data_IF_382384627875
#
_entry.id   IF_382384627875
#
_cell.length_a   1.000
_cell.length_b   1.000
_cell.length_c   1.000
_cell.angle_alpha   90.00
_cell.angle_beta   90.00
_cell.angle_gamma   90.00
#
_symmetry.space_group_name_H-M   'P 1'
#
loop_
_entity.id
_entity.type
_entity.pdbx_description
1 polymer ?
#
# COMPACT_ATOMS: atom_id res chain seq x y z
N UNK A 1 1.40 0.15 -4.85
CA UNK A 1 3.09 0.06 -4.14
C UNK A 1 2.72 1.37 -3.27
N UNK A 2 2.70 2.44 -2.88
CA UNK A 2 2.53 3.49 -1.83
C UNK A 2 1.58 2.73 -0.69
N UNK A 3 0.22 2.11 -1.07
CA UNK A 3 -0.39 1.38 -0.22
C UNK A 3 -0.09 0.61 0.55
N UNK A 4 0.90 -0.60 -0.34
CA UNK A 4 1.49 -1.32 0.27
C UNK A 4 2.19 -1.44 1.09
N UNK A 5 3.04 -0.46 1.03
CA UNK A 5 3.76 0.70 1.96
C UNK A 5 3.21 0.69 2.95
N UNK A 6 2.29 1.54 3.40
CA UNK A 6 1.35 1.84 4.55
C UNK A 6 0.68 0.65 5.17
N UNK A 7 0.37 -0.10 4.72
CA UNK A 7 -0.31 -1.43 5.50
C UNK A 7 0.91 -2.46 5.44
N UNK A 8 1.78 -2.54 5.02
CA UNK A 8 2.93 -3.85 4.93
C UNK A 8 2.26 -4.85 4.37
N UNK A 9 1.54 -4.61 2.92
CA UNK A 9 1.31 -5.79 1.55
C UNK A 9 1.89 -6.00 0.95
N UNK A 10 2.88 -7.48 2.01
CA UNK A 10 4.04 -7.47 1.03
C UNK A 10 4.02 -8.44 0.16
N UNK A 11 2.69 -9.33 -0.04
CA UNK A 11 2.02 -10.20 -0.97
C UNK A 11 2.04 -9.68 -2.19
N UNK A 12 2.12 -8.88 -2.64
CA UNK A 12 1.15 -8.32 -3.84
C UNK A 12 2.22 -8.71 -5.17
N UNK A 13 2.13 -10.05 -5.52
CA UNK A 13 2.83 -10.07 -6.91
C UNK A 13 1.71 -10.49 -7.68
N UNK A 14 1.97 -10.83 -9.45
CA UNK A 14 1.35 -10.33 -10.84
C UNK A 14 0.27 -11.01 -11.06
N UNK A 15 0.26 -12.00 -9.54
CA UNK A 15 -1.49 -12.88 -10.11
C UNK A 15 -2.59 -11.79 -9.32
N UNK A 16 -2.40 -10.57 -8.27
CA UNK A 16 -2.93 -9.75 -7.93
C UNK A 16 -3.31 -8.93 -8.08
N UNK A 17 -2.86 -8.59 -9.74
CA UNK A 17 -3.27 -7.39 -10.51
C UNK A 17 -4.05 -7.93 -11.65
N UNK A 18 -5.39 -7.94 -11.79
CA UNK A 18 -6.37 -8.27 -12.48
C UNK A 18 -7.10 -7.30 -13.62
N UNK A 19 -7.19 -7.49 -14.85
CA UNK A 19 -7.49 -6.82 -15.85
C UNK A 19 -9.20 -7.26 -16.41
N UNK A 20 -9.99 -6.25 -16.62
CA UNK A 20 -11.22 -6.12 -16.89
C UNK A 20 -11.75 -5.62 -18.42
N UNK A 21 -12.06 -6.63 -18.69
CA UNK A 21 -11.98 -6.11 -20.59
C UNK A 21 -13.77 -5.62 -20.65
N UNK A 22 -13.68 -3.97 -21.07
CA UNK A 22 -15.02 -3.53 -21.29
C UNK A 22 -15.45 -3.06 -22.38
N UNK A 23 -16.59 -2.52 -22.75
CA UNK A 23 -16.42 -2.47 -24.57
C UNK A 23 -15.62 -1.05 -25.02
N UNK A 24 -14.95 -0.25 -23.75
CA UNK A 24 -13.98 0.85 -24.45
C UNK A 24 -12.54 0.03 -23.77
N UNK A 25 -12.16 -1.17 -24.02
CA UNK A 25 -10.76 -1.65 -23.63
C UNK A 25 -10.65 -2.69 -22.51
N UNK A 26 -9.42 -2.81 -22.22
CA UNK A 26 -9.18 -2.80 -20.79
C UNK A 26 -8.47 -2.55 -19.92
N UNK A 27 -8.90 -2.36 -18.46
CA UNK A 27 -8.72 -1.60 -17.85
C UNK A 27 -8.47 -2.38 -16.50
N UNK A 28 -7.39 -1.70 -15.51
CA UNK A 28 -7.89 -2.50 -14.16
C UNK A 28 -8.76 -3.02 -13.48
N UNK A 29 -8.85 -4.46 -12.92
CA UNK A 29 -9.36 -4.60 -11.70
C UNK A 29 -9.99 -3.81 -10.80
N UNK A 30 -10.42 -3.48 -9.70
CA UNK A 30 -10.60 -3.01 -8.60
C UNK A 30 -9.16 -4.00 -8.01
N UNK A 31 -8.94 -3.20 -6.52
CA UNK A 31 -7.71 -4.21 -6.19
C UNK A 31 -8.37 -5.57 -5.38
N UNK A 32 -7.45 -6.09 -5.00
CA UNK A 32 -8.52 -7.73 -4.19
C UNK A 32 -7.17 -8.18 -3.49
N UNK A 33 -7.61 -9.24 -2.58
CA UNK A 33 -6.60 -10.22 -1.91
C UNK A 33 -5.51 -9.42 -0.84
N UNK A 34 -6.00 -8.34 -0.27
CA UNK A 34 -5.12 -7.46 0.46
C UNK A 34 -4.91 -7.62 1.58
N UNK A 35 -3.91 -8.21 2.20
CA UNK A 35 -3.84 -8.71 4.22
C UNK A 35 -1.99 -7.78 4.66
N UNK A 36 -2.68 -7.08 5.32
CA UNK A 36 -1.32 -6.37 6.20
C UNK A 36 -0.64 -7.92 6.47
N UNK A 37 0.13 -7.33 6.47
CA UNK A 37 1.68 -8.18 6.89
C UNK A 37 2.24 -7.75 8.18
N UNK A 38 2.67 -8.56 9.31
CA UNK A 38 3.38 -8.43 10.59
C UNK A 38 5.10 -8.57 10.71
N UNK A 39 5.09 -9.81 9.48
CA UNK A 39 6.18 -10.19 9.50
C UNK A 39 7.59 -10.29 8.74
N UNK A 40 7.12 -9.74 7.68
CA UNK A 40 7.83 -9.50 6.66
C UNK A 40 7.87 -8.08 6.33
N UNK A 41 9.64 -7.44 5.74
CA UNK A 41 10.34 -6.34 5.97
C UNK A 41 10.23 -6.03 4.24
N UNK A 42 9.40 -6.55 2.88
CA UNK A 42 9.93 -5.84 1.85
C UNK A 42 8.67 -6.44 1.01
N UNK A 43 8.52 -5.87 -0.05
CA UNK A 43 7.36 -6.10 -1.10
C UNK A 43 7.71 -7.00 -1.95
N UNK A 44 6.96 -7.60 -2.55
CA UNK A 44 7.34 -9.13 -3.41
C UNK A 44 8.07 -8.53 -4.96
N UNK A 45 8.02 -7.11 -5.06
CA UNK A 45 8.30 -7.29 -6.04
C UNK A 45 9.67 -5.39 -5.82
N UNK A 46 10.24 -5.80 -6.65
CA UNK A 46 11.13 -4.63 -6.26
C UNK A 46 10.89 -2.79 -6.61
N UNK A 47 10.98 -2.02 -5.90
CA UNK A 47 10.59 -0.74 -6.29
C UNK A 47 11.30 0.18 -6.97
N UNK A 48 12.51 0.05 -6.58
CA UNK A 48 14.10 0.26 -7.93
C UNK A 48 14.29 -1.11 -8.06
N UNK A 49 15.49 -1.12 -9.10
CA UNK A 49 16.30 -2.16 -9.56
C UNK A 49 16.51 -3.09 -8.75
N UNK A 50 17.17 -3.11 -7.01
CA UNK A 50 17.38 -3.53 -6.13
C UNK A 50 16.79 -4.14 -4.94
N UNK A 51 15.89 -2.64 -4.77
CA UNK A 51 15.09 -2.78 -3.39
C UNK A 51 14.12 -2.86 -3.43
N UNK A 52 13.22 -3.72 -2.62
CA UNK A 52 12.00 -3.92 -2.06
C UNK A 52 11.30 -3.38 -0.18
N UNK A 53 12.23 -2.22 -0.25
CA UNK A 53 12.24 -2.12 0.96
C UNK A 53 10.70 -1.13 1.28
N UNK A 54 9.85 -1.65 2.78
CA UNK A 54 8.89 -0.75 2.75
C UNK A 54 9.09 0.96 3.07
N UNK A 55 9.94 1.51 2.05
CA UNK A 55 10.27 3.29 2.58
C UNK A 55 9.47 3.48 1.60
N UNK A 56 8.90 4.70 2.18
CA UNK A 56 8.55 5.84 1.13
C UNK A 56 9.41 6.87 0.59
N UNK A 57 10.52 7.04 1.23
CA UNK A 57 11.36 8.12 0.61
C UNK A 57 12.07 7.24 -0.79
N UNK A 58 12.02 5.65 -0.38
CA UNK A 58 12.73 4.90 -1.70
C UNK A 58 11.44 4.85 -2.51
N UNK A 59 10.13 4.98 -2.73
CA UNK A 59 8.81 5.01 -3.29
C UNK A 59 8.88 6.57 -4.25
N UNK A 60 9.54 7.57 -3.54
CA UNK A 60 9.50 8.62 -4.12
C UNK A 60 10.61 8.77 -4.97
N UNK A 61 11.65 8.15 -4.67
CA UNK A 61 13.25 8.26 -5.60
C UNK A 61 13.30 7.75 -7.10
N UNK A 62 12.00 7.04 -7.36
CA UNK A 62 11.35 6.39 -8.46
C UNK A 62 10.44 6.95 -9.34
N UNK A 63 9.55 7.96 -8.74
CA UNK A 63 8.77 8.74 -9.16
C UNK A 63 8.85 9.25 -10.60
N UNK A 64 10.04 9.85 -10.49
CA UNK A 64 10.70 10.85 -11.62
C UNK A 64 10.14 9.41 -12.81
N UNK A 65 10.87 8.41 -13.17
CA UNK A 65 10.41 7.51 -13.78
C UNK A 65 9.21 7.41 -14.00
N UNK A 66 8.17 7.30 -13.49
CA UNK A 66 6.83 7.45 -14.00
C UNK A 66 5.97 8.57 -14.14
N UNK A 67 6.95 9.92 -14.69
CA UNK A 67 6.87 11.05 -15.11
C UNK A 67 5.84 12.16 -13.74
N UNK A 68 6.38 11.39 -12.81
CA UNK A 68 5.56 12.10 -11.71
C UNK A 68 6.29 13.51 -11.05
N UNK A 69 5.82 14.96 -10.64
CA UNK A 69 7.05 15.92 -10.14
C UNK A 69 6.59 15.44 -8.93
N UNK A 70 7.70 16.09 -8.19
CA UNK A 70 7.86 16.44 -6.53
C UNK A 70 6.53 16.48 -5.99
N UNK A 71 5.91 17.43 -6.16
CA UNK A 71 4.31 18.41 -5.96
C UNK A 71 3.61 17.02 -6.10
N UNK A 72 3.32 16.30 -7.23
CA UNK A 72 2.36 15.14 -7.29
C UNK A 72 2.64 13.65 -6.28
N UNK A 73 3.97 13.41 -5.99
CA UNK A 73 3.69 11.76 -4.95
C UNK A 73 4.10 13.02 -3.63
N UNK A 74 4.26 13.88 -3.26
CA UNK A 74 4.09 14.46 -1.92
C UNK A 74 2.40 14.39 -2.01
N UNK A 75 1.71 14.60 -2.90
CA UNK A 75 0.15 14.69 -2.94
C UNK A 75 -0.08 13.42 -2.60
N UNK A 76 0.15 11.93 -3.89
CA UNK A 76 -0.26 10.91 -3.63
C UNK A 76 0.18 10.03 -2.17
N UNK A 77 1.29 10.52 -1.52
CA UNK A 77 2.00 10.20 -0.38
C UNK A 77 0.78 10.53 0.97
N UNK A 78 0.68 11.66 0.74
CA UNK A 78 -0.63 12.38 1.66
C UNK A 78 -1.85 11.68 1.72
N UNK A 79 -2.15 11.57 0.37
CA UNK A 79 -3.81 10.97 0.22
C UNK A 79 -3.77 9.56 0.88
N UNK A 80 -2.56 8.72 0.55
CA UNK A 80 -2.43 7.16 1.01
C UNK A 80 -2.65 7.24 2.70
N UNK A 81 -1.66 8.30 2.98
CA UNK A 81 -1.22 7.96 4.70
C UNK A 81 -2.36 8.38 5.46
N UNK A 82 -2.82 9.91 5.11
CA UNK A 82 -3.84 10.33 5.84
C UNK A 82 -5.43 9.19 6.38
N UNK A 83 -6.03 8.62 6.04
CA UNK A 83 -7.23 7.97 5.74
C UNK A 83 -7.01 6.62 6.68
N UNK A 84 -5.45 5.98 6.29
CA UNK A 84 -4.87 5.03 6.85
C UNK A 84 -4.61 5.38 8.68
N UNK A 85 -4.29 6.65 8.75
CA UNK A 85 -4.30 6.87 10.45
C UNK A 85 -4.96 6.60 11.33
N UNK A 86 -6.64 6.72 10.91
CA UNK A 86 -7.77 6.49 11.11
C UNK A 86 -8.41 4.99 11.46
N UNK A 87 -7.51 4.02 10.95
CA UNK A 87 -7.92 2.65 10.80
C UNK A 87 -8.54 1.72 12.18
N UNK A 88 -7.67 2.62 13.58
CA UNK A 88 -8.00 2.36 14.89
C UNK A 88 -9.58 2.55 15.18
N UNK A 89 -9.46 3.49 14.63
CA UNK A 89 -10.79 4.36 14.86
C UNK A 89 -12.26 3.52 14.52
N UNK A 90 -11.89 2.96 13.00
CA UNK A 90 -12.87 2.27 12.01
C UNK A 90 -13.15 0.66 12.43
N UNK A 91 -12.00 0.06 12.94
CA UNK A 91 -11.70 -1.16 13.51
C UNK A 91 -12.51 -1.43 14.60
N UNK A 92 -12.96 -0.28 16.08
CA UNK A 92 -13.25 -0.13 16.87
C UNK A 92 -14.99 -0.12 16.59
N UNK A 93 -15.39 1.20 15.48
CA UNK A 93 -16.59 0.48 15.29
C UNK A 93 -17.38 0.14 14.42
N UNK A 94 -16.55 -1.11 13.93
CA UNK A 94 -17.00 -2.20 13.36
C UNK A 94 -16.77 -3.49 13.84
N UNK A 95 -16.54 -3.01 15.52
CA UNK A 95 -16.07 -4.33 16.69
C UNK A 95 -15.31 -4.80 16.68
N UNK A 96 -14.08 -4.89 15.87
CA UNK A 96 -12.73 -5.27 15.99
C UNK A 96 -12.22 -5.30 17.56
N UNK A 97 -11.86 -6.19 18.47
CA UNK A 97 -11.40 -6.58 19.93
C UNK A 97 -10.14 -5.51 19.79
N UNK A 98 -9.83 -4.83 20.63
CA UNK A 98 -8.60 -3.87 21.08
C UNK A 98 -7.23 -5.09 20.94
N UNK A 99 -7.51 -6.14 21.38
CA UNK A 99 -6.46 -6.94 21.31
C UNK A 99 -6.22 -7.00 19.75
N UNK A 100 -6.90 -7.31 18.76
CA UNK A 100 -6.05 -7.80 17.29
C UNK A 100 -5.72 -6.58 16.83
N UNK A 101 -6.03 -5.75 17.04
CA UNK A 101 -5.85 -3.94 16.53
C UNK A 101 -4.09 -3.70 17.28
N UNK A 102 -4.05 -4.16 18.60
CA UNK A 102 -2.50 -4.10 19.33
C UNK A 102 -1.74 -5.17 18.37
N UNK A 103 -2.12 -6.40 18.11
CA UNK A 103 -1.47 -7.44 17.22
C UNK A 103 -0.98 -6.57 16.39
N UNK A 104 -2.40 -6.16 15.30
CA UNK A 104 -2.35 -6.35 13.35
C UNK A 104 -1.28 -4.37 13.57
N UNK A 105 -1.03 -3.49 14.88
CA UNK A 105 -0.76 -2.53 14.78
C UNK A 105 0.90 -2.09 13.94
N UNK A 106 1.54 -3.07 14.43
CA UNK A 106 2.96 -3.39 13.48
C UNK A 106 2.73 -3.65 12.40
N UNK A 107 1.90 -3.67 11.30
CA UNK A 107 1.92 -3.91 10.09
C UNK A 107 1.16 -2.07 9.45
N UNK A 108 1.29 -1.36 10.29
CA UNK A 108 0.69 -0.11 9.70
C UNK A 108 2.19 0.91 10.21
N UNK A 109 2.58 1.59 8.71
CA UNK A 109 3.33 1.89 9.02
C UNK A 109 3.20 3.84 8.56
N UNK A 110 2.29 4.41 9.64
CA UNK A 110 1.97 5.70 9.43
C UNK A 110 2.11 6.97 10.49
N UNK A 111 3.61 6.32 10.43
CA UNK A 111 4.24 7.46 11.83
C UNK A 111 4.29 8.84 11.04
#
# INVERSE_FOLDING_TARGET
>A
MVFNIAISYTDDHWWNHGFLLTPKGWILSPAYDINPSMDKSGLALNIDMDNNALDFDLAKSVGEYFRLKSIEMDHILREVQNPEKDWKTIAKQIGIPNSEQIVMDVAFRLK
#
